data_IF_507591259036
#
_entry.id   IF_507591259036
#
_cell.length_a   1.000
_cell.length_b   1.000
_cell.length_c   1.000
_cell.angle_alpha   90.00
_cell.angle_beta   90.00
_cell.angle_gamma   90.00
#
_symmetry.space_group_name_H-M   'P 1'
#
loop_
_entity.id
_entity.type
_entity.pdbx_description
1 polymer ?
#
# COMPACT_ATOMS: atom_id res chain seq x y z
N UNK A 1 -16.32 26.83 -7.45
CA UNK A 1 -16.45 25.53 -6.58
C UNK A 1 -16.40 26.18 -5.00
N UNK A 2 -17.59 26.22 -4.42
CA UNK A 2 -17.72 26.58 -3.12
C UNK A 2 -17.08 26.47 -2.11
N UNK A 3 -16.07 26.35 -1.05
CA UNK A 3 -15.38 25.85 -0.14
C UNK A 3 -15.98 26.74 0.96
N UNK A 4 -16.93 25.54 1.45
CA UNK A 4 -18.04 25.19 2.94
C UNK A 4 -16.88 25.56 3.69
N UNK A 5 -16.38 26.34 4.61
CA UNK A 5 -15.43 26.73 5.77
C UNK A 5 -16.55 26.42 6.42
N UNK A 6 -16.62 25.89 7.61
CA UNK A 6 -17.57 25.63 8.83
C UNK A 6 -16.64 26.06 9.74
N UNK A 7 -16.52 27.19 11.00
CA UNK A 7 -15.95 27.52 11.89
C UNK A 7 -16.49 26.59 13.20
N UNK A 8 -15.27 25.84 13.42
CA UNK A 8 -16.03 24.91 14.81
C UNK A 8 -15.17 24.89 16.26
N UNK A 9 -15.57 25.15 17.51
CA UNK A 9 -14.45 25.67 18.69
C UNK A 9 -14.45 23.95 18.94
N UNK A 10 -13.03 23.47 19.54
CA UNK A 10 -12.72 22.12 20.18
C UNK A 10 -11.50 22.08 20.96
N UNK A 11 -11.86 21.32 22.07
CA UNK A 11 -11.06 21.50 23.49
C UNK A 11 -9.90 20.54 22.92
N UNK A 12 -8.92 20.89 22.75
CA UNK A 12 -7.52 20.10 22.25
C UNK A 12 -6.17 20.13 23.32
N UNK A 13 -5.38 19.19 23.78
CA UNK A 13 -4.08 19.66 24.31
C UNK A 13 -3.25 20.61 23.70
N UNK A 14 -3.27 21.68 24.41
CA UNK A 14 -2.36 22.22 23.32
C UNK A 14 -0.43 22.15 23.28
N UNK A 15 -0.16 21.31 24.28
CA UNK A 15 1.10 20.86 23.04
C UNK A 15 1.34 19.59 22.62
N UNK A 16 0.37 18.97 22.36
CA UNK A 16 0.09 17.89 20.66
C UNK A 16 -0.11 18.83 19.72
N UNK A 17 -0.95 19.92 19.86
CA UNK A 17 -0.97 20.70 19.08
C UNK A 17 0.55 21.81 18.34
N UNK A 18 1.23 21.84 19.29
CA UNK A 18 2.13 22.56 19.53
C UNK A 18 3.66 21.39 18.35
N UNK A 19 3.22 20.40 19.30
CA UNK A 19 3.93 19.70 18.76
C UNK A 19 3.41 19.09 16.89
N UNK A 20 2.45 18.94 17.12
CA UNK A 20 1.64 19.05 15.53
C UNK A 20 1.83 19.70 14.41
N UNK A 21 2.08 21.01 14.92
CA UNK A 21 2.15 22.57 14.10
C UNK A 21 4.02 22.43 13.50
N UNK A 22 4.93 22.22 14.74
CA UNK A 22 6.49 21.75 14.37
C UNK A 22 6.30 20.48 13.31
N UNK A 23 5.90 19.18 13.43
CA UNK A 23 6.39 18.31 12.72
C UNK A 23 5.39 18.56 10.80
N UNK A 24 4.16 19.27 11.06
CA UNK A 24 3.91 19.35 9.74
C UNK A 24 3.92 20.33 8.87
N UNK A 25 5.00 21.47 9.46
CA UNK A 25 5.37 22.80 9.05
C UNK A 25 4.46 23.69 8.87
N UNK A 26 3.25 23.67 8.93
CA UNK A 26 2.05 24.29 9.05
C UNK A 26 2.10 25.91 9.44
N UNK A 27 2.02 26.69 8.97
CA UNK A 27 1.78 28.22 9.12
C UNK A 27 0.39 28.90 10.20
N UNK A 28 -0.16 27.76 10.97
CA UNK A 28 -1.22 28.13 11.73
C UNK A 28 -1.40 26.71 12.05
N UNK A 29 -2.04 26.91 13.62
CA UNK A 29 -2.64 25.60 14.35
C UNK A 29 -3.85 25.05 13.16
N UNK A 30 -5.13 25.64 12.90
CA UNK A 30 -6.00 25.66 11.88
C UNK A 30 -5.24 24.69 10.50
N UNK A 31 -4.08 24.91 9.76
CA UNK A 31 -3.71 24.13 9.23
C UNK A 31 -3.33 23.02 9.26
N UNK A 32 -2.47 22.76 10.41
CA UNK A 32 -1.80 21.63 10.86
C UNK A 32 -3.23 20.95 11.57
N UNK A 33 -4.09 21.26 11.81
CA UNK A 33 -5.13 20.23 12.29
C UNK A 33 -6.09 19.60 11.29
N UNK A 34 -6.01 20.64 10.14
CA UNK A 34 -6.90 20.29 8.56
C UNK A 34 -6.11 19.32 8.04
N UNK A 35 -4.75 19.47 7.73
CA UNK A 35 -3.61 18.54 7.73
C UNK A 35 -4.02 17.19 8.39
N UNK A 36 -3.73 17.07 9.46
CA UNK A 36 -3.90 15.67 10.44
C UNK A 36 -5.11 15.08 10.24
N UNK A 37 -6.39 16.02 9.84
CA UNK A 37 -7.53 14.95 9.70
C UNK A 37 -7.61 14.71 8.28
N UNK A 38 -7.22 15.31 7.24
CA UNK A 38 -6.96 14.97 5.68
C UNK A 38 -6.08 13.77 5.95
N UNK A 39 -5.01 13.34 6.55
CA UNK A 39 -4.27 12.34 7.05
C UNK A 39 -4.61 11.12 7.48
N UNK A 40 -5.73 11.82 8.48
CA UNK A 40 -5.94 10.30 9.23
C UNK A 40 -7.01 9.89 8.47
N UNK A 41 -8.03 10.49 7.43
CA UNK A 41 -8.95 9.49 6.77
C UNK A 41 -8.01 9.18 5.82
N UNK A 42 -7.48 9.63 5.53
CA UNK A 42 -6.39 9.29 4.56
C UNK A 42 -5.92 7.85 4.41
N UNK A 43 -5.19 7.50 5.76
CA UNK A 43 -4.86 6.38 6.57
C UNK A 43 -6.06 5.53 6.39
N UNK A 44 -7.03 5.97 7.47
CA UNK A 44 -8.29 4.75 7.01
C UNK A 44 -9.01 4.49 5.79
N UNK A 45 -9.15 5.15 4.69
CA UNK A 45 -8.93 4.56 3.92
C UNK A 45 -7.93 3.43 2.90
N UNK A 46 -6.81 3.67 3.13
CA UNK A 46 -5.79 2.61 2.62
C UNK A 46 -6.03 1.65 3.66
N UNK A 47 -6.38 1.33 4.81
CA UNK A 47 -6.61 0.53 5.68
C UNK A 47 -7.40 -0.29 4.89
N UNK A 48 -8.65 -0.17 4.90
CA UNK A 48 -9.66 -0.34 4.15
C UNK A 48 -9.20 -1.28 2.87
N UNK A 49 -8.61 -0.57 1.99
CA UNK A 49 -8.54 -1.26 0.86
C UNK A 49 -7.16 -2.49 0.88
N UNK A 50 -6.11 -2.11 1.97
CA UNK A 50 -5.09 -3.03 2.36
C UNK A 50 -5.90 -4.35 2.76
N UNK A 51 -7.18 -4.03 3.66
CA UNK A 51 -7.87 -5.04 3.64
C UNK A 51 -8.64 -6.07 3.19
N UNK A 52 -9.04 -5.24 1.97
CA UNK A 52 -9.55 -5.72 0.64
C UNK A 52 -8.52 -6.90 -0.55
N UNK A 53 -7.48 -6.23 0.14
CA UNK A 53 -6.19 -7.25 -0.99
C UNK A 53 -6.26 -8.25 0.02
N UNK A 54 -6.90 -9.52 -0.48
CA UNK A 54 -7.18 -10.70 0.30
C UNK A 54 -5.90 -11.03 0.73
N UNK A 55 -5.65 -12.29 1.27
CA UNK A 55 -4.31 -12.78 2.35
C UNK A 55 -4.12 -14.01 1.38
N UNK A 56 -3.21 -13.95 0.45
CA UNK A 56 -2.96 -15.32 -0.71
C UNK A 56 -2.24 -16.37 0.39
N UNK A 57 -2.87 -17.61 0.81
CA UNK A 57 -2.73 -18.47 1.52
C UNK A 57 -1.96 -19.60 0.33
N UNK A 58 -0.80 -19.54 -0.20
CA UNK A 58 -0.13 -20.15 -0.49
C UNK A 58 0.47 -21.59 -0.42
N UNK A 59 0.17 -22.79 -0.58
CA UNK A 59 0.32 -24.16 -0.36
C UNK A 59 1.90 -24.07 -0.29
N UNK A 60 2.53 -24.40 0.47
CA UNK A 60 4.30 -24.12 0.28
C UNK A 60 5.14 -25.52 -0.58
N UNK A 61 4.28 -26.70 -0.17
CA UNK A 61 4.47 -28.42 -0.56
C UNK A 61 4.05 -28.18 -2.33
N UNK A 62 3.14 -27.58 -2.46
CA UNK A 62 2.72 -27.43 -3.79
C UNK A 62 3.78 -26.73 -4.79
N UNK A 63 4.19 -25.44 -4.21
CA UNK A 63 5.15 -24.41 -4.72
C UNK A 63 6.33 -25.02 -5.49
N UNK A 64 6.62 -26.44 -3.74
CA UNK A 64 8.01 -27.13 -4.11
C UNK A 64 7.95 -27.83 -5.16
N UNK A 65 6.56 -28.66 -4.91
CA UNK A 65 6.69 -29.63 -6.46
C UNK A 65 6.34 -29.18 -7.90
N UNK A 66 6.23 -27.61 -7.89
CA UNK A 66 5.63 -26.75 -8.86
C UNK A 66 7.48 -26.60 -9.77
N UNK A 67 8.41 -26.47 -9.04
CA UNK A 67 9.87 -26.67 -9.16
C UNK A 67 10.40 -27.45 -9.98
N UNK A 68 9.68 -28.64 -10.02
CA UNK A 68 9.91 -30.01 -10.53
C UNK A 68 9.63 -30.02 -11.96
N UNK A 69 8.53 -29.32 -12.04
CA UNK A 69 7.65 -28.95 -13.45
C UNK A 69 8.13 -28.18 -14.04
N UNK A 70 8.71 -27.12 -13.40
CA UNK A 70 9.29 -25.98 -14.72
C UNK A 70 10.80 -26.46 -15.16
N UNK A 71 11.52 -27.49 -14.22
CA UNK A 71 12.75 -27.81 -14.83
C UNK A 71 12.50 -28.42 -16.41
N UNK A 72 11.00 -29.30 -15.92
CA UNK A 72 11.14 -30.26 -17.26
C UNK A 72 10.23 -29.64 -18.51
N UNK A 73 9.65 -28.44 -17.82
CA UNK A 73 9.36 -27.39 -19.23
C UNK A 73 10.48 -26.76 -19.51
N UNK A 74 11.44 -26.36 -19.11
CA UNK A 74 12.17 -25.71 -19.49
C UNK A 74 13.76 -27.19 -20.61
N UNK A 75 13.60 -27.58 -19.99
CA UNK A 75 14.21 -29.42 -20.39
C UNK A 75 13.50 -29.57 -22.11
N UNK A 76 12.57 -29.43 -21.77
CA UNK A 76 11.50 -30.01 -23.15
C UNK A 76 11.58 -28.95 -24.14
N UNK A 77 11.50 -27.55 -24.10
CA UNK A 77 12.23 -26.27 -24.84
C UNK A 77 13.30 -26.58 -25.20
N UNK A 78 14.36 -26.80 -24.51
CA UNK A 78 15.80 -26.72 -24.78
C UNK A 78 15.77 -28.18 -26.34
N UNK A 79 15.48 -29.26 -25.85
CA UNK A 79 15.27 -30.45 -27.13
C UNK A 79 14.26 -29.79 -28.16
N UNK A 80 13.32 -29.35 -27.89
CA UNK A 80 12.72 -28.51 -29.82
C UNK A 80 13.32 -27.55 -29.97
N UNK A 81 14.23 -27.05 -29.44
CA UNK A 81 14.99 -26.06 -30.31
C UNK A 81 16.16 -26.74 -30.36
N UNK A 82 17.02 -27.52 -29.96
CA UNK A 82 18.31 -28.37 -30.85
C UNK A 82 17.59 -28.96 -31.90
N UNK A 83 15.93 -29.83 -31.64
CA UNK A 83 15.61 -30.49 -32.81
C UNK A 83 15.20 -29.92 -34.26
N UNK A 84 14.86 -28.31 -34.26
CA UNK A 84 14.67 -27.56 -35.28
C UNK A 84 16.41 -27.19 -35.85
N UNK A 85 17.23 -27.11 -35.06
CA UNK A 85 18.55 -26.43 -35.77
C UNK A 85 19.23 -28.25 -36.84
N UNK A 86 18.29 -29.18 -37.15
CA UNK A 86 18.98 -30.21 -36.96
C UNK A 86 18.10 -30.62 -38.70
N UNK A 87 17.54 -29.57 -39.02
CA UNK A 87 17.18 -29.70 -40.65
C UNK A 87 17.11 -28.74 -41.37
#
# INVERSE_FOLDING_TARGET
MMEISMRTTVTLDENLVQELVKISDAKSKTAAVALAVKEQIRRTKLKKLAGLLGTLDVDEDVIIESVGSDLRRAQWLEELKNNSVGK
#
